data_IF_509454268523
#
_entry.id   IF_509454268523
#
_cell.length_a   1.000
_cell.length_b   1.000
_cell.length_c   1.000
_cell.angle_alpha   90.00
_cell.angle_beta   90.00
_cell.angle_gamma   90.00
#
_symmetry.space_group_name_H-M   'P 1'
#
loop_
_entity.id
_entity.type
_entity.pdbx_description
1 polymer ?
#
# COMPACT_ATOMS: atom_id res chain seq x y z
N UNK A 1 -3.22 31.47 61.81
CA UNK A 1 -2.10 31.23 60.17
C UNK A 1 -1.80 29.81 60.05
N UNK A 2 -1.45 29.10 61.71
CA UNK A 2 -1.04 27.77 61.61
C UNK A 2 -1.65 26.65 61.39
N UNK A 3 -3.01 26.81 61.55
CA UNK A 3 -3.99 25.41 62.05
C UNK A 3 -4.14 25.19 60.31
N UNK A 4 -4.24 26.39 59.10
CA UNK A 4 -4.44 25.95 57.73
C UNK A 4 -3.16 25.39 57.07
N UNK A 5 -1.99 25.70 57.54
CA UNK A 5 -0.72 25.48 56.92
C UNK A 5 -0.26 24.02 57.14
N UNK A 6 -0.86 23.03 58.40
CA UNK A 6 -1.08 21.72 58.92
C UNK A 6 -2.15 21.38 57.90
N UNK A 7 -3.26 21.63 57.48
CA UNK A 7 -3.79 21.35 56.88
C UNK A 7 -3.53 20.80 55.56
N UNK A 8 -2.84 21.71 55.10
CA UNK A 8 -2.50 21.62 53.44
C UNK A 8 -1.44 20.48 53.31
N UNK A 9 -0.65 20.91 54.59
CA UNK A 9 0.48 19.53 54.33
C UNK A 9 -0.29 18.32 54.12
N UNK A 10 -0.76 18.06 55.63
CA UNK A 10 -1.55 16.73 55.70
C UNK A 10 -1.89 16.54 54.03
N UNK A 11 -2.71 17.21 53.27
CA UNK A 11 -3.44 16.45 52.06
C UNK A 11 -2.27 16.21 50.85
N UNK A 12 -1.09 16.97 51.10
CA UNK A 12 0.05 17.34 50.32
C UNK A 12 0.68 15.62 50.59
N UNK A 13 0.89 14.99 51.72
CA UNK A 13 1.22 13.44 51.86
C UNK A 13 0.29 12.73 51.29
N UNK A 14 -0.95 12.82 51.79
CA UNK A 14 -1.81 11.94 51.01
C UNK A 14 -2.06 11.87 49.60
N UNK A 15 -1.59 12.44 48.59
CA UNK A 15 -1.30 12.46 47.15
C UNK A 15 -0.20 11.81 46.74
N UNK A 16 0.74 12.05 47.45
CA UNK A 16 2.09 10.82 47.04
C UNK A 16 2.07 9.88 47.42
N UNK A 17 1.34 9.65 48.42
CA UNK A 17 0.82 8.06 48.61
C UNK A 17 -0.30 7.20 47.80
N UNK A 18 -0.55 7.94 47.02
CA UNK A 18 -1.30 7.38 45.80
C UNK A 18 -0.70 7.37 44.08
N UNK A 19 0.97 7.32 44.41
CA UNK A 19 1.46 7.17 43.03
C UNK A 19 2.43 6.34 43.31
N UNK A 20 2.47 5.05 44.39
CA UNK A 20 3.16 4.57 45.38
C UNK A 20 2.94 3.09 44.81
N UNK A 21 3.83 2.62 43.90
CA UNK A 21 4.15 0.73 43.77
C UNK A 21 2.81 0.23 43.14
N UNK A 22 2.09 0.10 42.22
CA UNK A 22 1.76 -1.85 41.75
C UNK A 22 2.90 -2.13 40.88
N UNK A 23 3.82 -3.40 41.53
CA UNK A 23 4.39 -3.81 39.88
C UNK A 23 3.06 -4.28 39.74
N UNK A 24 2.60 -3.91 38.40
CA UNK A 24 1.76 -4.81 37.10
C UNK A 24 2.83 -5.94 37.38
N UNK A 25 2.16 -6.94 37.61
CA UNK A 25 2.07 -8.29 37.42
C UNK A 25 2.21 -8.72 35.73
N UNK A 26 2.84 -8.34 35.43
CA UNK A 26 3.44 -8.69 33.95
C UNK A 26 2.56 -10.37 33.44
N UNK A 27 1.85 -10.81 33.06
CA UNK A 27 1.23 -12.03 32.45
C UNK A 27 2.81 -12.30 31.96
N UNK A 28 3.33 -13.17 31.92
CA UNK A 28 4.00 -14.25 31.40
C UNK A 28 3.67 -14.32 30.34
N UNK A 29 3.59 -13.85 29.16
CA UNK A 29 3.02 -14.79 27.91
C UNK A 29 4.03 -15.15 27.71
N UNK A 30 4.47 -16.53 27.58
CA UNK A 30 5.54 -17.08 26.52
C UNK A 30 5.69 -16.60 25.26
N UNK A 31 6.83 -16.54 24.60
CA UNK A 31 6.94 -15.83 23.73
C UNK A 31 6.90 -16.74 22.47
N UNK A 32 6.26 -18.30 22.57
CA UNK A 32 5.61 -19.44 22.01
C UNK A 32 3.81 -19.11 21.78
N UNK A 33 3.63 -18.54 22.71
CA UNK A 33 1.53 -18.30 22.79
C UNK A 33 1.50 -16.89 21.92
N UNK A 34 2.37 -15.92 21.77
CA UNK A 34 2.24 -14.90 20.95
C UNK A 34 2.66 -15.27 19.53
N UNK A 35 3.38 -16.50 19.28
CA UNK A 35 4.04 -16.64 18.07
C UNK A 35 2.82 -17.71 17.28
N UNK A 36 1.85 -18.83 18.48
CA UNK A 36 1.45 -19.43 17.93
C UNK A 36 -0.42 -18.51 17.42
N UNK A 37 -0.63 -17.75 18.36
CA UNK A 37 -1.60 -16.85 18.20
C UNK A 37 -1.75 -16.15 16.43
N UNK A 38 -0.79 -15.48 16.46
CA UNK A 38 -0.06 -14.87 14.76
C UNK A 38 -0.55 -15.48 14.41
N UNK A 39 0.18 -16.92 13.83
CA UNK A 39 0.05 -17.68 12.87
C UNK A 39 -1.63 -18.17 12.50
N UNK A 40 -2.49 -18.59 13.63
CA UNK A 40 -3.48 -18.70 13.70
C UNK A 40 -4.15 -17.63 12.63
N UNK A 41 -4.28 -15.89 12.88
CA UNK A 41 -5.20 -14.97 12.63
C UNK A 41 -4.32 -15.35 10.31
N UNK A 42 -3.31 -15.41 10.39
CA UNK A 42 -2.94 -15.69 9.12
C UNK A 42 -3.45 -16.87 8.24
N UNK A 43 -3.85 -17.72 9.18
CA UNK A 43 -4.62 -18.76 8.18
C UNK A 43 -6.47 -18.17 7.90
N UNK A 44 -6.49 -17.89 8.94
CA UNK A 44 -8.05 -16.97 8.43
C UNK A 44 -8.27 -15.92 7.31
N UNK A 45 -7.06 -15.28 6.97
CA UNK A 45 -6.90 -14.28 5.96
C UNK A 45 -6.72 -15.13 4.55
N UNK A 46 -6.30 -16.27 5.00
CA UNK A 46 -5.99 -16.82 3.90
C UNK A 46 -6.98 -18.03 3.14
N UNK A 47 -8.16 -18.04 3.72
CA UNK A 47 -9.34 -18.55 3.57
C UNK A 47 -10.25 -18.54 3.01
N UNK A 48 -10.30 -16.98 3.78
CA UNK A 48 -11.58 -16.00 3.35
C UNK A 48 -11.04 -15.53 1.73
N UNK A 49 -9.85 -15.50 1.21
CA UNK A 49 -9.34 -15.01 -0.18
C UNK A 49 -9.91 -16.65 -1.13
N UNK A 50 -9.51 -17.73 -0.39
CA UNK A 50 -9.73 -19.05 -1.95
C UNK A 50 -11.50 -18.82 -1.87
N UNK A 51 -11.98 -18.31 -0.93
CA UNK A 51 -13.87 -18.68 -1.38
C UNK A 51 -14.53 -17.64 -2.61
N UNK A 52 -13.29 -16.21 -2.50
CA UNK A 52 -13.80 -15.44 -3.66
C UNK A 52 -13.01 -15.95 -4.93
N UNK A 53 -12.87 -16.85 -5.23
CA UNK A 53 -12.28 -17.17 -6.50
C UNK A 53 -13.50 -17.06 -7.38
N UNK A 54 -13.54 -16.28 -8.94
CA UNK A 54 -14.12 -16.64 -9.27
C UNK A 54 -14.75 -17.89 -10.03
N UNK A 55 -15.25 -18.36 -10.05
CA UNK A 55 -15.92 -20.19 -10.26
C UNK A 55 -16.08 -19.41 -11.97
N UNK A 56 -15.20 -20.80 -12.89
CA UNK A 56 -15.52 -20.70 -14.25
C UNK A 56 -17.23 -21.29 -14.47
N UNK A 57 -17.98 -20.37 -15.03
CA UNK A 57 -19.02 -20.31 -15.38
C UNK A 57 -18.52 -21.14 -16.92
N UNK A 58 -19.42 -22.43 -16.73
CA UNK A 58 -19.36 -23.03 -18.20
C UNK A 58 -19.78 -22.42 -19.69
N UNK A 59 -18.78 -22.30 -20.58
CA UNK A 59 -19.47 -21.49 -21.82
C UNK A 59 -20.69 -22.55 -22.12
N UNK A 60 -21.32 -21.66 -22.86
CA UNK A 60 -22.71 -22.28 -23.76
C UNK A 60 -22.34 -23.17 -25.01
N UNK A 61 -22.75 -24.74 -24.62
CA UNK A 61 -22.06 -25.34 -26.50
C UNK A 61 -22.94 -24.67 -27.00
N UNK A 62 -22.70 -24.21 -28.38
CA UNK A 62 -23.70 -24.15 -29.47
C UNK A 62 -23.71 -25.34 -30.33
N UNK A 63 -24.47 -25.69 -29.94
CA UNK A 63 -24.73 -27.33 -30.51
C UNK A 63 -25.99 -26.83 -31.70
N UNK A 64 -24.88 -27.18 -32.79
CA UNK A 64 -25.20 -26.67 -33.99
C UNK A 64 -26.12 -27.73 -34.69
N UNK A 65 -27.29 -27.66 -34.66
CA UNK A 65 -28.78 -28.20 -35.05
C UNK A 65 -28.56 -27.87 -36.46
N UNK A 66 -29.23 -29.01 -37.53
CA UNK A 66 -29.49 -29.01 -39.11
C UNK A 66 -30.67 -28.27 -39.00
N UNK A 67 -30.43 -26.98 -39.79
CA UNK A 67 -31.28 -26.63 -40.12
C UNK A 67 -32.74 -27.36 -41.17
N UNK A 68 -34.28 -27.07 -40.57
CA UNK A 68 -35.15 -27.86 -41.73
C UNK A 68 -35.52 -26.88 -42.73
N UNK A 69 -34.68 -27.79 -43.80
CA UNK A 69 -35.78 -27.15 -44.98
C UNK A 69 -37.08 -28.06 -45.20
N UNK A 70 -37.94 -26.42 -45.35
CA UNK A 70 -38.94 -26.61 -46.35
C UNK A 70 -39.63 -25.12 -46.33
N UNK A 71 -40.02 -25.19 -47.70
CA UNK A 71 -41.37 -24.51 -47.90
C UNK A 71 -41.40 -22.93 -48.29
N UNK A 72 -41.41 -22.36 -49.68
CA UNK A 72 -41.68 -21.05 -49.82
C UNK A 72 -43.17 -20.33 -49.34
N UNK A 73 -43.20 -19.17 -48.95
CA UNK A 73 -44.31 -18.31 -48.69
C UNK A 73 -43.41 -16.96 -48.48
N UNK A 74 -44.21 -16.24 -49.44
CA UNK A 74 -44.08 -14.70 -50.30
C UNK A 74 -45.17 -13.60 -49.00
N UNK A 75 -43.96 -13.05 -48.16
CA UNK A 75 -44.46 -12.12 -47.73
C UNK A 75 -43.51 -10.82 -47.29
N UNK A 76 -43.56 -9.59 -47.17
CA UNK A 76 -43.17 -8.37 -47.71
C UNK A 76 -41.76 -7.83 -47.34
N UNK A 77 -41.14 -7.44 -48.45
CA UNK A 77 -39.95 -6.89 -47.92
C UNK A 77 -39.82 -5.69 -46.82
N UNK A 78 -39.26 -6.31 -45.87
CA UNK A 78 -38.80 -4.91 -44.78
C UNK A 78 -37.15 -4.52 -44.66
N UNK A 79 -37.20 -2.75 -44.71
CA UNK A 79 -35.90 -2.41 -45.11
C UNK A 79 -35.20 -3.15 -44.32
N UNK A 80 -34.06 -3.54 -44.81
CA UNK A 80 -33.05 -4.10 -44.06
C UNK A 80 -32.07 -2.74 -43.37
N UNK A 81 -32.13 -2.43 -41.94
CA UNK A 81 -31.64 -1.49 -40.80
C UNK A 81 -30.10 -1.86 -40.97
N UNK A 82 -29.14 -0.80 -41.29
CA UNK A 82 -27.87 -1.11 -41.50
C UNK A 82 -27.21 -2.06 -40.45
N UNK A 83 -26.56 -3.05 -40.81
CA UNK A 83 -25.73 -4.14 -40.10
C UNK A 83 -24.51 -3.22 -39.42
N UNK A 84 -24.29 -3.01 -38.03
CA UNK A 84 -23.53 -2.14 -37.38
C UNK A 84 -22.09 -3.23 -37.69
N UNK A 85 -21.11 -2.77 -37.28
CA UNK A 85 -20.37 -3.84 -37.91
C UNK A 85 -19.97 -4.06 -36.35
N UNK A 86 -19.10 -5.67 -36.20
CA UNK A 86 -19.10 -6.15 -34.98
C UNK A 86 -17.99 -5.15 -34.06
N UNK A 87 -18.97 -5.28 -32.93
CA UNK A 87 -17.95 -4.60 -31.99
C UNK A 87 -16.49 -4.93 -32.02
N UNK A 88 -14.98 -4.58 -31.74
CA UNK A 88 -13.97 -4.64 -31.54
C UNK A 88 -13.93 -5.72 -30.38
N UNK A 89 -13.91 -6.85 -30.38
CA UNK A 89 -13.65 -8.16 -29.45
C UNK A 89 -13.41 -7.56 -28.14
N UNK A 90 -14.11 -7.60 -26.64
CA UNK A 90 -13.74 -7.33 -25.64
C UNK A 90 -12.16 -7.59 -25.26
N UNK A 91 -11.27 -6.57 -25.58
CA UNK A 91 -10.06 -6.93 -24.31
C UNK A 91 -10.18 -7.24 -23.32
N UNK A 92 -9.91 -8.71 -23.18
CA UNK A 92 -9.75 -9.25 -21.82
C UNK A 92 -8.73 -8.55 -21.47
N UNK A 93 -9.10 -8.04 -20.25
CA UNK A 93 -8.94 -7.18 -18.48
C UNK A 93 -7.75 -7.90 -18.26
N UNK A 94 -6.60 -8.26 -18.74
CA UNK A 94 -5.52 -9.08 -17.82
C UNK A 94 -5.70 -7.96 -16.74
N UNK A 95 -5.66 -8.27 -15.03
CA UNK A 95 -5.82 -7.90 -14.41
C UNK A 95 -4.27 -6.63 -14.00
N UNK A 96 -4.34 -5.73 -14.05
CA UNK A 96 -3.40 -4.85 -13.51
C UNK A 96 -3.04 -5.31 -12.62
N UNK A 97 -1.61 -5.82 -12.62
CA UNK A 97 -0.78 -6.16 -11.65
C UNK A 97 -0.55 -4.81 -10.80
N UNK A 98 -1.18 -5.21 -9.36
CA UNK A 98 -0.86 -4.37 -8.41
C UNK A 98 0.52 -4.03 -8.27
N UNK A 99 0.93 -2.60 -8.04
CA UNK A 99 2.34 -2.49 -7.81
C UNK A 99 3.23 -2.39 -7.12
N UNK A 100 3.20 -3.36 -6.26
CA UNK A 100 2.78 -4.10 -4.85
C UNK A 100 4.20 -5.22 -4.74
N UNK A 101 4.80 -5.28 -5.68
CA UNK A 101 5.75 -5.98 -5.91
C UNK A 101 6.87 -5.68 -5.21
N UNK A 102 7.98 -7.02 -4.64
CA UNK A 102 9.42 -6.68 -3.97
C UNK A 102 10.33 -6.37 -5.07
N UNK A 103 11.04 -5.24 -5.17
CA UNK A 103 12.46 -5.53 -6.07
C UNK A 103 12.87 -6.73 -6.27
N UNK A 104 13.08 -6.92 -7.92
CA UNK A 104 14.69 -8.33 -7.96
C UNK A 104 15.78 -8.02 -7.38
N UNK A 105 16.42 -8.64 -7.15
CA UNK A 105 17.96 -7.76 -7.10
C UNK A 105 18.02 -7.57 -8.41
N UNK A 106 18.13 -7.94 -9.84
CA UNK A 106 19.12 -7.19 -10.57
C UNK A 106 17.65 -6.77 -11.66
N UNK A 107 16.89 -5.67 -11.59
CA UNK A 107 15.90 -5.38 -12.41
C UNK A 107 16.22 -4.82 -14.14
N UNK A 108 15.44 -5.02 -14.73
CA UNK A 108 15.58 -4.56 -16.24
C UNK A 108 15.39 -3.53 -16.55
N UNK A 109 14.52 -2.71 -16.02
CA UNK A 109 14.49 -1.11 -16.25
C UNK A 109 15.52 -0.35 -15.50
N UNK A 110 15.49 0.77 -16.43
CA UNK A 110 16.68 1.83 -15.98
C UNK A 110 16.42 1.86 -14.38
N UNK A 111 17.63 2.25 -13.68
CA UNK A 111 17.81 2.96 -12.36
C UNK A 111 17.93 3.92 -12.26
N UNK A 112 17.64 4.69 -11.49
CA UNK A 112 17.80 6.55 -11.44
C UNK A 112 18.46 6.41 -9.68
N UNK A 113 19.10 7.56 -9.79
CA UNK A 113 19.45 7.77 -8.29
C UNK A 113 18.89 8.84 -7.62
N UNK A 114 18.36 8.56 -6.32
CA UNK A 114 17.32 9.22 -5.40
C UNK A 114 18.37 9.14 -3.72
N UNK A 115 18.12 10.61 -2.73
CA UNK A 115 18.80 10.46 -2.13
C UNK A 115 17.35 10.95 -1.17
N UNK A 116 17.06 10.19 -0.38
CA UNK A 116 15.88 10.42 0.50
C UNK A 116 16.31 11.02 2.27
N UNK A 117 16.03 12.62 2.44
CA UNK A 117 16.34 13.01 3.32
C UNK A 117 15.10 13.04 4.27
N UNK A 118 15.19 12.97 5.74
CA UNK A 118 14.19 12.70 7.18
C UNK A 118 14.41 14.33 7.57
N UNK A 119 13.29 14.87 7.40
CA UNK A 119 12.78 16.01 8.26
C UNK A 119 12.17 15.99 9.40
N UNK A 120 11.64 14.71 9.39
CA UNK A 120 10.41 14.58 10.43
C UNK A 120 10.61 14.38 12.05
N UNK A 121 11.71 14.47 12.39
CA UNK A 121 12.51 14.63 13.34
C UNK A 121 12.45 13.54 14.11
N UNK A 122 11.62 11.76 13.86
CA UNK A 122 12.23 10.76 14.26
C UNK A 122 12.62 10.04 13.38
N UNK A 123 12.43 8.51 13.95
CA UNK A 123 12.71 7.87 12.96
C UNK A 123 11.67 7.41 11.99
N UNK A 124 11.90 6.73 10.20
CA UNK A 124 11.29 7.16 9.36
C UNK A 124 11.28 5.58 8.60
N UNK A 125 10.10 5.12 8.74
CA UNK A 125 10.04 3.72 8.13
C UNK A 125 9.19 3.90 6.55
N UNK A 126 9.58 4.26 5.32
CA UNK A 126 9.41 4.82 3.84
C UNK A 126 8.59 3.68 3.12
N UNK A 127 7.72 3.52 2.90
CA UNK A 127 7.00 2.53 1.70
C UNK A 127 6.82 3.89 0.51
N UNK A 128 8.31 3.51 -0.33
CA UNK A 128 7.93 4.12 -1.55
C UNK A 128 7.54 3.22 -3.25
N UNK A 129 6.38 3.47 -3.52
CA UNK A 129 6.17 2.61 -4.71
C UNK A 129 5.62 2.97 -6.15
N UNK A 130 5.69 2.36 -7.02
CA UNK A 130 5.36 2.96 -8.33
C UNK A 130 4.40 2.96 -8.30
N UNK A 131 3.47 3.88 -9.28
CA UNK A 131 2.25 4.03 -9.76
C UNK A 131 1.29 3.52 -11.09
N UNK A 132 2.83 3.65 -11.80
CA UNK A 132 2.24 2.27 -12.71
C UNK A 132 3.92 1.35 -13.42
N UNK A 133 3.42 0.13 -13.79
CA UNK A 133 4.82 -0.51 -14.20
C UNK A 133 5.54 0.01 -15.20
N UNK A 134 6.30 0.26 -15.81
CA UNK A 134 7.87 0.13 -16.40
C UNK A 134 7.37 -0.07 -17.68
N UNK A 135 8.17 -0.02 -18.56
CA UNK A 135 8.46 -0.23 -20.12
C UNK A 135 8.59 -1.92 -20.29
N UNK A 136 8.91 -2.00 -19.11
CA UNK A 136 9.91 -3.30 -19.10
C UNK A 136 8.56 -4.77 -18.22
N UNK A 137 7.79 -3.84 -17.63
CA UNK A 137 6.31 -4.39 -16.80
C UNK A 137 6.52 -4.50 -15.32
N UNK A 138 7.87 -3.91 -14.87
CA UNK A 138 8.47 -4.16 -13.23
C UNK A 138 7.18 -3.02 -13.12
N UNK A 139 6.84 -3.67 -11.43
CA UNK A 139 6.48 -2.17 -10.74
C UNK A 139 6.34 -2.75 -9.31
N UNK A 140 7.09 -1.52 -8.34
CA UNK A 140 8.04 -2.42 -7.33
C UNK A 140 7.49 -1.13 -6.27
N UNK A 141 7.20 -1.55 -5.25
CA UNK A 141 7.46 -1.17 -3.69
C UNK A 141 8.68 -1.21 -2.74
N UNK A 142 9.29 -0.56 -2.42
CA UNK A 142 10.14 -0.29 -2.14
C UNK A 142 10.14 0.23 -0.84
N UNK A 143 11.48 -0.41 0.73
CA UNK A 143 11.02 -0.11 2.01
C UNK A 143 12.29 0.83 2.37
N UNK A 144 12.26 2.09 2.83
CA UNK A 144 13.59 2.43 2.99
C UNK A 144 13.21 3.28 4.82
N UNK A 145 14.90 2.92 5.18
CA UNK A 145 14.57 3.89 6.66
C UNK A 145 15.36 4.62 6.44
N UNK A 146 15.33 5.88 5.88
CA UNK A 146 16.65 6.93 5.92
C UNK A 146 16.86 7.25 7.24
N UNK A 147 18.08 7.53 7.59
CA UNK A 147 18.88 7.86 9.02
C UNK A 147 17.97 8.93 9.46
N UNK A 148 17.88 9.36 10.58
CA UNK A 148 17.48 10.68 11.42
C UNK A 148 18.53 11.09 11.61
N UNK A 149 18.42 12.14 10.56
CA UNK A 149 19.50 13.20 10.77
C UNK A 149 18.95 13.93 9.50
N UNK A 150 18.54 15.16 9.55
CA UNK A 150 18.63 16.40 8.26
C UNK A 150 19.01 16.74 7.61
N UNK A 151 20.76 16.65 7.70
CA UNK A 151 21.90 16.66 7.11
C UNK A 151 22.03 15.80 6.06
N UNK A 152 21.83 14.32 6.71
CA UNK A 152 22.00 13.11 5.60
C UNK A 152 21.74 12.15 5.08
N UNK A 153 21.35 12.52 3.97
CA UNK A 153 20.06 11.76 2.86
C UNK A 153 20.98 10.21 3.14
N UNK A 154 19.81 9.16 2.78
CA UNK A 154 20.24 7.80 2.26
C UNK A 154 19.94 8.04 0.46
N UNK A 155 21.34 7.84 0.43
CA UNK A 155 21.39 7.66 -0.98
C UNK A 155 20.98 6.17 -1.50
N UNK A 156 20.18 6.10 -2.49
CA UNK A 156 20.45 4.53 -3.21
C UNK A 156 19.54 4.96 -4.43
N UNK A 157 19.28 3.79 -4.90
CA UNK A 157 18.55 3.69 -6.58
C UNK A 157 17.46 2.92 -6.75
N UNK A 158 16.67 3.75 -7.37
CA UNK A 158 15.10 3.00 -7.66
C UNK A 158 15.16 2.69 -8.95
N UNK A 159 13.51 2.39 -9.93
CA UNK A 159 13.10 2.02 -11.01
C UNK A 159 13.25 3.61 -11.32
N UNK A 160 13.33 3.87 -12.67
CA UNK A 160 12.75 4.69 -13.31
C UNK A 160 11.01 4.47 -13.33
N UNK A 161 10.45 6.22 -12.83
CA UNK A 161 9.14 5.83 -13.26
C UNK A 161 8.45 6.44 -11.96
N UNK A 162 7.05 6.95 -12.05
CA UNK A 162 6.23 8.18 -11.24
C UNK A 162 5.77 7.51 -9.78
N UNK A 163 6.42 7.45 -8.89
CA UNK A 163 5.78 7.18 -7.44
C UNK A 163 5.23 7.54 -6.48
N UNK A 164 4.53 6.91 -5.38
CA UNK A 164 3.86 7.51 -4.48
C UNK A 164 4.64 7.18 -3.24
N UNK A 165 4.22 8.44 -2.31
CA UNK A 165 5.51 7.69 -1.03
C UNK A 165 4.54 7.64 0.30
N UNK A 166 4.58 6.95 1.31
CA UNK A 166 3.93 6.76 2.60
C UNK A 166 4.87 6.21 3.44
N UNK A 167 4.81 7.30 4.53
CA UNK A 167 6.17 7.01 5.88
C UNK A 167 5.75 6.78 7.02
N UNK A 168 5.96 6.27 8.02
CA UNK A 168 5.53 6.34 9.18
C UNK A 168 6.57 6.42 9.96
N UNK A 169 5.98 7.51 10.53
CA UNK A 169 7.47 8.53 11.54
C UNK A 169 7.18 7.83 13.32
N UNK A 170 8.34 7.45 13.64
CA UNK A 170 8.09 7.28 15.22
C UNK A 170 9.20 8.51 16.27
N UNK A 171 8.74 9.91 16.48
CA UNK A 171 8.95 10.43 17.63
C UNK A 171 8.33 10.61 18.61
N UNK A 172 8.48 12.18 19.20
CA UNK A 172 7.57 12.32 20.91
C UNK A 172 6.17 12.31 20.32
N UNK A 173 5.99 12.56 19.12
CA UNK A 173 4.50 12.50 18.32
C UNK A 173 4.84 11.62 17.40
N UNK A 174 3.93 10.58 17.09
CA UNK A 174 3.89 9.53 16.18
C UNK A 174 3.06 10.26 14.63
N UNK A 175 3.61 10.29 13.85
CA UNK A 175 2.60 11.14 12.77
C UNK A 175 3.19 10.06 11.44
N UNK A 176 1.96 10.16 10.15
CA UNK A 176 2.20 9.67 9.01
C UNK A 176 2.31 11.03 7.73
N UNK A 177 3.44 10.78 6.53
CA UNK A 177 3.34 11.31 5.72
C UNK A 177 2.80 10.79 4.53
N UNK A 178 2.70 11.45 4.07
CA UNK A 178 2.26 11.23 2.41
C UNK A 178 2.40 12.19 0.84
N UNK A 179 2.61 11.47 -0.27
CA UNK A 179 3.15 12.15 -1.23
C UNK A 179 1.27 13.08 -1.84
N UNK A 180 0.14 12.98 -0.76
CA UNK A 180 -0.79 13.65 -1.61
C UNK A 180 -1.20 13.69 -3.09
N UNK A 181 -1.13 14.67 -3.40
CA UNK A 181 -1.49 15.28 -5.07
C UNK A 181 -0.17 15.07 -5.37
N UNK A 182 1.12 15.05 -5.16
CA UNK A 182 1.93 15.30 -5.95
C UNK A 182 2.47 13.95 -6.40
N UNK A 183 2.63 12.89 -7.81
CA UNK A 183 3.20 12.24 -8.32
C UNK A 183 4.77 12.49 -8.36
N UNK A 184 5.99 11.28 -7.74
CA UNK A 184 7.07 11.37 -7.52
C UNK A 184 7.68 10.96 -8.95
N UNK A 185 7.85 11.54 -9.97
CA UNK A 185 8.54 11.18 -11.38
C UNK A 185 9.64 10.95 -11.29
N UNK A 186 10.45 10.23 -11.06
CA UNK A 186 12.20 10.33 -11.44
C UNK A 186 11.92 9.32 -12.93
N UNK A 187 12.18 9.92 -13.36
CA UNK A 187 12.95 9.48 -14.97
C UNK A 187 14.42 9.56 -15.97
N UNK A 188 14.67 10.60 -15.23
CA UNK A 188 16.05 11.22 -15.94
C UNK A 188 17.28 10.24 -14.95
N UNK A 189 17.90 9.21 -15.42
CA UNK A 189 19.19 8.53 -14.75
C UNK A 189 20.84 9.62 -14.44
N UNK A 190 20.42 10.75 -15.41
CA UNK A 190 21.45 11.87 -15.04
C UNK A 190 21.30 12.82 -13.57
N UNK A 191 20.21 12.85 -13.53
CA UNK A 191 19.40 13.31 -12.21
C UNK A 191 19.57 12.59 -11.42
N UNK A 192 20.33 13.27 -10.07
CA UNK A 192 20.26 13.01 -8.65
C UNK A 192 18.73 13.51 -7.97
N UNK A 193 17.13 12.54 -8.05
CA UNK A 193 16.30 13.37 -7.43
C UNK A 193 16.16 13.29 -5.63
N UNK A 194 15.79 14.21 -5.36
CA UNK A 194 16.22 14.75 -3.56
C UNK A 194 14.77 14.56 -3.41
N UNK A 195 13.91 13.13 -2.29
CA UNK A 195 13.17 13.41 -2.03
C UNK A 195 13.28 13.91 -0.20
N UNK A 196 11.78 14.79 -0.13
CA UNK A 196 12.25 15.00 1.63
C UNK A 196 11.11 14.81 2.03
N UNK A 197 11.49 13.70 3.32
CA UNK A 197 10.18 13.44 4.56
C UNK A 197 9.92 14.26 5.66
N UNK A 198 9.05 15.32 5.59
CA UNK A 198 8.74 16.04 6.64
C UNK A 198 7.35 14.95 7.40
N UNK A 199 6.81 15.53 8.69
CA UNK A 199 6.33 15.32 9.43
C UNK A 199 5.00 14.69 9.09
N UNK A 200 4.17 15.17 8.04
CA UNK A 200 2.91 15.68 7.07
C UNK A 200 3.23 15.31 5.24
N UNK A 201 4.27 15.43 5.22
CA UNK A 201 4.57 15.08 3.57
C UNK A 201 5.80 14.51 3.22
N UNK A 202 5.35 13.58 2.41
CA UNK A 202 6.85 13.01 1.21
C UNK A 202 6.87 13.96 -0.27
N UNK A 203 7.59 14.53 -0.30
CA UNK A 203 7.76 15.59 -1.42
C UNK A 203 9.12 15.55 -2.04
N UNK A 204 9.41 16.55 -3.13
CA UNK A 204 10.74 16.61 -3.85
C UNK A 204 11.10 17.94 -3.07
N UNK A 205 12.15 17.60 -2.85
CA UNK A 205 13.38 18.67 -1.69
C UNK A 205 13.52 19.81 -2.74
#
# INVERSE_FOLDING_TARGET
>A
MRQKFLLTLLVAMLVISACGGTEAATPEISAEDIAATAVAEAWVLLTQTAAAMPTETPAPTLTFTPQPTETALVIPTLELLPTLPPAPADVVATPTSECNQIPLPEPKGQLVNVEFYNESEGSVNLAFGMNFPNDQGECYTYSFNPPNNKKVPLATQVLAGCYWGYAWITASEVSVARSGSVILCLTDPSVVYRIMITKERVDFK
#
